data_IF_850508316202
#
_entry.id   IF_850508316202
#
_cell.length_a   1.000
_cell.length_b   1.000
_cell.length_c   1.000
_cell.angle_alpha   90.00
_cell.angle_beta   90.00
_cell.angle_gamma   90.00
#
_symmetry.space_group_name_H-M   'P 1'
#
loop_
_entity.id
_entity.type
_entity.pdbx_description
1 polymer ?
#
# COMPACT_ATOMS: atom_id res chain seq x y z
N UNK A 1 -31.64 -15.47 -22.36
CA UNK A 1 -30.78 -14.17 -23.28
C UNK A 1 -30.79 -12.81 -23.50
N UNK A 2 -32.31 -12.28 -23.54
CA UNK A 2 -33.06 -11.26 -23.48
C UNK A 2 -32.32 -10.19 -22.06
N UNK A 3 -32.55 -11.13 -20.92
CA UNK A 3 -31.86 -9.99 -19.57
C UNK A 3 -30.49 -9.95 -19.99
N UNK A 4 -29.69 -10.42 -20.64
CA UNK A 4 -28.03 -10.13 -20.65
C UNK A 4 -27.63 -9.04 -21.85
N UNK A 5 -28.70 -8.81 -22.88
CA UNK A 5 -28.90 -7.46 -23.83
C UNK A 5 -29.50 -6.39 -22.75
N UNK A 6 -30.20 -6.55 -22.34
CA UNK A 6 -31.16 -5.74 -21.43
C UNK A 6 -29.94 -5.32 -20.05
N UNK A 7 -29.05 -6.04 -19.80
CA UNK A 7 -28.10 -5.48 -18.83
C UNK A 7 -26.64 -4.53 -19.86
N UNK A 8 -26.23 -5.20 -20.67
CA UNK A 8 -25.13 -4.58 -21.84
C UNK A 8 -25.91 -3.39 -22.26
N UNK A 9 -27.24 -3.13 -22.63
CA UNK A 9 -27.97 -1.73 -22.91
C UNK A 9 -28.25 -0.71 -21.82
N UNK A 10 -28.16 -1.43 -20.50
CA UNK A 10 -28.22 -0.23 -19.15
C UNK A 10 -29.91 -0.60 -18.76
N UNK A 11 -30.54 -1.07 -19.39
CA UNK A 11 -32.12 -1.15 -19.26
C UNK A 11 -32.27 -2.36 -18.53
N UNK A 12 -31.30 -2.79 -17.79
CA UNK A 12 -31.69 -4.14 -17.11
C UNK A 12 -31.86 -3.97 -15.76
N UNK A 13 -33.06 -4.67 -14.64
CA UNK A 13 -32.57 -4.31 -13.59
C UNK A 13 -30.81 -5.26 -12.93
N UNK A 14 -30.75 -4.23 -11.91
CA UNK A 14 -29.46 -5.30 -11.19
C UNK A 14 -30.26 -6.12 -10.42
N UNK A 15 -30.21 -7.76 -10.80
CA UNK A 15 -30.29 -8.61 -9.68
C UNK A 15 -29.27 -8.98 -9.03
N UNK A 16 -29.19 -8.52 -7.32
CA UNK A 16 -28.01 -9.05 -6.66
C UNK A 16 -28.01 -10.54 -6.13
N UNK A 17 -28.69 -10.99 -6.66
CA UNK A 17 -29.48 -12.65 -6.70
C UNK A 17 -28.17 -13.43 -7.55
N UNK A 18 -27.93 -12.75 -8.87
CA UNK A 18 -26.95 -13.43 -10.07
C UNK A 18 -26.03 -12.71 -10.62
N UNK A 19 -24.56 -13.26 -10.27
CA UNK A 19 -23.13 -12.94 -10.25
C UNK A 19 -22.95 -12.23 -9.21
N UNK A 20 -21.34 -11.40 -9.53
CA UNK A 20 -20.69 -11.09 -8.31
C UNK A 20 -21.47 -9.92 -7.88
N UNK A 21 -21.75 -9.30 -6.86
CA UNK A 21 -22.40 -8.27 -6.07
C UNK A 21 -22.10 -7.81 -5.10
N UNK A 22 -20.91 -6.77 -5.13
CA UNK A 22 -20.66 -5.52 -4.09
C UNK A 22 -21.86 -5.17 -3.24
N UNK A 23 -22.30 -5.44 -1.72
CA UNK A 23 -23.45 -4.63 -0.74
C UNK A 23 -22.26 -3.79 0.34
N UNK A 24 -22.64 -2.40 0.04
CA UNK A 24 -21.80 -1.15 1.22
C UNK A 24 -23.74 -0.95 1.86
N UNK A 25 -22.87 -1.19 3.25
CA UNK A 25 -23.96 -0.46 4.00
C UNK A 25 -23.22 0.42 5.19
N UNK A 26 -23.02 1.62 5.21
CA UNK A 26 -22.71 2.76 5.73
C UNK A 26 -23.66 3.48 6.77
N UNK A 27 -23.20 3.04 7.99
CA UNK A 27 -23.85 3.68 9.41
C UNK A 27 -22.73 4.47 9.67
N UNK A 28 -22.79 5.45 11.29
CA UNK A 28 -22.68 6.21 11.60
C UNK A 28 -21.24 5.49 12.47
N UNK A 29 -21.26 4.25 12.81
CA UNK A 29 -20.55 3.76 13.58
C UNK A 29 -19.44 2.48 12.73
N UNK A 30 -20.21 2.08 11.94
CA UNK A 30 -19.56 1.01 11.10
C UNK A 30 -20.58 0.85 9.69
N UNK A 31 -19.14 0.87 9.11
CA UNK A 31 -19.42 0.08 7.46
C UNK A 31 -19.11 -1.30 7.36
N UNK A 32 -20.20 -1.64 6.40
CA UNK A 32 -20.32 -3.21 5.99
C UNK A 32 -19.85 -3.43 4.82
N UNK A 33 -19.30 -4.20 4.58
CA UNK A 33 -18.90 -4.53 3.03
C UNK A 33 -19.55 -5.51 2.91
N UNK A 34 -20.69 -6.77 1.70
CA UNK A 34 -20.20 -7.62 1.52
C UNK A 34 -20.07 -8.63 0.01
N UNK A 35 -19.38 -9.51 -0.13
CA UNK A 35 -19.29 -10.04 -1.41
C UNK A 35 -20.57 -11.10 -1.87
N UNK A 36 -21.34 -10.97 -2.57
CA UNK A 36 -22.72 -12.07 -3.01
C UNK A 36 -21.89 -12.70 -4.40
N UNK A 37 -22.05 -13.32 -4.21
CA UNK A 37 -21.97 -14.44 -5.41
C UNK A 37 -22.90 -15.67 -6.09
N UNK A 38 -23.45 -14.77 -6.66
CA UNK A 38 -24.73 -15.19 -7.22
C UNK A 38 -26.30 -15.74 -6.00
N UNK A 39 -26.33 -14.33 -5.44
CA UNK A 39 -26.63 -14.26 -4.27
C UNK A 39 -26.31 -15.06 -2.74
N UNK A 40 -25.19 -15.81 -3.18
CA UNK A 40 -24.72 -16.62 -1.56
C UNK A 40 -23.70 -15.60 -1.15
N UNK A 41 -23.81 -15.39 0.04
CA UNK A 41 -22.47 -14.81 0.81
C UNK A 41 -21.31 -15.48 0.93
N UNK A 42 -20.11 -15.18 0.42
CA UNK A 42 -18.36 -15.44 -0.14
C UNK A 42 -18.17 -14.46 1.29
N UNK A 43 -17.82 -13.20 1.20
CA UNK A 43 -17.13 -12.19 2.02
C UNK A 43 -18.01 -11.04 3.04
N UNK A 44 -17.59 -11.17 4.05
CA UNK A 44 -18.06 -9.91 4.95
C UNK A 44 -17.23 -9.34 5.36
N UNK A 45 -17.41 -8.47 5.55
CA UNK A 45 -16.28 -7.39 6.63
C UNK A 45 -16.80 -6.01 6.83
N UNK A 46 -16.49 -5.87 8.61
CA UNK A 46 -17.00 -4.69 9.15
C UNK A 46 -15.81 -4.05 9.40
N UNK A 47 -16.10 -2.83 9.68
CA UNK A 47 -15.02 -1.46 9.73
C UNK A 47 -15.61 -0.59 10.80
N UNK A 48 -14.89 0.02 12.00
CA UNK A 48 -15.62 0.48 12.91
C UNK A 48 -15.14 1.63 13.23
N UNK A 49 -15.58 2.59 13.71
CA UNK A 49 -15.18 4.04 14.06
C UNK A 49 -13.89 3.63 15.30
N UNK A 50 -12.85 3.89 15.08
CA UNK A 50 -11.23 3.91 15.51
C UNK A 50 -11.02 2.59 15.06
N UNK A 51 -11.30 1.59 14.22
CA UNK A 51 -10.44 0.35 13.78
C UNK A 51 -9.83 0.83 12.47
N UNK A 52 -8.91 1.75 12.72
CA UNK A 52 -7.85 2.54 11.17
C UNK A 52 -6.79 1.19 11.48
N UNK A 53 -7.17 0.29 10.09
CA UNK A 53 -5.93 -0.58 9.39
C UNK A 53 -5.34 0.32 8.61
N UNK A 54 -3.89 0.52 9.36
CA UNK A 54 -2.80 1.38 8.41
C UNK A 54 -1.99 0.25 7.42
N UNK A 55 -2.38 -0.65 7.65
CA UNK A 55 -1.63 -1.79 6.81
C UNK A 55 -1.80 -1.53 5.21
N UNK A 56 -0.56 -1.75 4.36
CA UNK A 56 -0.71 -1.41 2.90
C UNK A 56 -1.21 -0.10 2.14
N UNK A 57 -1.48 0.78 3.54
CA UNK A 57 -1.20 2.41 3.26
C UNK A 57 -0.24 2.85 2.89
N UNK A 58 -0.11 4.10 2.06
CA UNK A 58 0.53 5.12 1.42
C UNK A 58 1.03 6.03 2.42
N UNK A 59 2.00 6.72 2.43
CA UNK A 59 2.44 7.81 3.19
C UNK A 59 3.83 8.31 2.86
N UNK A 60 3.84 9.88 2.66
CA UNK A 60 4.48 10.65 2.60
C UNK A 60 4.95 11.25 3.88
N UNK A 61 6.27 10.48 4.57
CA UNK A 61 6.48 10.53 5.59
C UNK A 61 7.85 11.51 5.46
N UNK A 62 8.66 12.09 7.19
CA UNK A 62 9.67 12.85 7.12
C UNK A 62 10.25 11.94 7.95
N UNK A 63 11.56 11.49 7.43
CA UNK A 63 12.77 11.31 8.10
C UNK A 63 13.43 12.05 9.63
N UNK A 64 12.62 11.65 11.42
CA UNK A 64 13.02 12.23 12.20
C UNK A 64 14.56 11.96 12.97
N UNK A 65 14.27 10.54 12.78
CA UNK A 65 15.56 10.31 13.52
C UNK A 65 16.34 8.82 13.12
N UNK A 66 17.76 8.97 13.09
CA UNK A 66 18.07 7.75 12.33
C UNK A 66 19.22 6.97 13.54
N UNK A 67 18.79 5.91 13.43
CA UNK A 67 19.68 4.94 14.88
C UNK A 67 20.34 3.62 14.11
N UNK A 68 21.84 4.02 14.20
CA UNK A 68 22.95 2.75 13.43
C UNK A 68 22.71 1.96 14.20
N UNK A 69 22.90 1.85 15.63
CA UNK A 69 22.74 0.32 15.91
C UNK A 69 21.69 -0.44 15.61
N UNK A 70 20.10 -0.02 15.67
CA UNK A 70 19.49 -0.40 15.29
C UNK A 70 19.30 -0.82 13.25
N UNK A 71 20.10 -0.31 12.77
CA UNK A 71 20.27 0.39 10.94
C UNK A 71 18.79 0.96 11.27
N UNK A 72 18.15 1.70 11.45
CA UNK A 72 16.65 2.14 11.29
C UNK A 72 16.92 3.61 11.24
N UNK A 73 15.40 4.14 10.25
CA UNK A 73 15.22 4.98 10.44
C UNK A 73 13.58 5.21 10.90
N UNK A 74 13.92 6.39 12.29
CA UNK A 74 12.25 6.76 12.82
C UNK A 74 11.81 8.03 11.43
N UNK A 75 10.04 7.21 11.04
CA UNK A 75 9.60 8.33 9.76
C UNK A 75 8.27 8.85 10.41
N UNK A 76 8.37 10.18 10.60
CA UNK A 76 7.00 10.81 11.13
C UNK A 76 6.15 10.63 9.59
N UNK A 77 4.75 9.69 10.20
CA UNK A 77 3.73 9.52 8.80
C UNK A 77 2.50 10.23 8.90
N UNK A 78 2.48 11.11 10.20
CA UNK A 78 1.10 11.96 11.06
C UNK A 78 0.15 11.07 11.77
N UNK A 79 0.89 9.88 12.55
CA UNK A 79 0.35 9.40 13.34
C UNK A 79 0.85 9.36 14.62
N UNK A 80 0.40 9.13 16.05
CA UNK A 80 0.77 9.18 17.28
C UNK A 80 2.29 8.57 17.11
N UNK A 81 2.88 7.64 17.26
CA UNK A 81 3.80 7.19 16.86
C UNK A 81 4.72 7.21 15.29
N UNK A 82 6.06 7.14 15.37
CA UNK A 82 6.86 7.34 14.08
C UNK A 82 6.68 5.89 13.52
N UNK A 83 7.02 5.88 12.17
CA UNK A 83 7.37 4.27 11.50
C UNK A 83 8.46 4.45 11.80
N UNK A 84 8.95 2.53 11.84
CA UNK A 84 10.13 2.19 11.88
C UNK A 84 10.63 1.59 10.19
N UNK A 85 11.53 1.96 9.96
CA UNK A 85 11.76 1.54 8.22
C UNK A 85 13.20 1.27 9.00
N UNK A 86 13.66 0.03 8.50
CA UNK A 86 14.93 -0.49 8.96
C UNK A 86 15.52 -0.13 7.18
N UNK A 87 17.42 -0.13 7.44
CA UNK A 87 18.10 0.25 6.31
C UNK A 87 17.55 -0.61 5.08
N UNK A 88 17.85 -1.86 5.27
CA UNK A 88 17.22 -3.18 3.82
C UNK A 88 16.42 -2.77 3.17
N UNK A 89 14.99 -2.51 3.83
CA UNK A 89 13.53 -1.72 3.18
C UNK A 89 14.16 -0.73 2.67
N UNK A 90 14.84 0.29 2.90
CA UNK A 90 15.07 1.47 2.42
C UNK A 90 16.00 1.85 1.16
N UNK A 91 16.16 0.54 0.97
CA UNK A 91 17.13 0.30 -0.48
C UNK A 91 16.05 0.71 -2.00
N UNK A 92 16.46 1.96 -2.21
CA UNK A 92 15.96 2.40 -3.89
C UNK A 92 15.39 1.47 -4.73
N UNK A 93 14.13 0.87 -4.99
CA UNK A 93 13.82 0.11 -5.47
C UNK A 93 14.67 0.13 -7.07
N UNK A 94 14.37 1.26 -7.27
CA UNK A 94 15.62 1.52 -9.24
C UNK A 94 17.14 1.25 -8.86
N UNK A 95 17.63 0.42 -7.78
CA UNK A 95 19.06 -0.48 -7.40
C UNK A 95 18.77 -1.97 -7.03
N UNK A 96 17.44 -2.43 -6.99
CA UNK A 96 16.88 -3.97 -6.59
C UNK A 96 16.19 -4.49 -7.92
N UNK A 97 15.82 -3.64 -8.33
CA UNK A 97 15.51 -3.99 -10.13
C UNK A 97 16.70 -4.50 -10.85
N UNK A 98 16.80 -5.34 -11.57
CA UNK A 98 18.02 -5.44 -12.42
C UNK A 98 17.67 -4.34 -13.56
N UNK A 99 17.36 -3.17 -13.29
CA UNK A 99 17.65 -2.48 -14.59
C UNK A 99 18.92 -2.42 -15.14
N UNK A 100 19.08 -2.99 -15.74
CA UNK A 100 19.87 -3.06 -17.28
C UNK A 100 19.61 -2.14 -17.90
N UNK A 101 20.96 -0.55 -17.50
CA UNK A 101 21.19 0.43 -18.62
C UNK A 101 21.69 -0.36 -19.91
N UNK A 102 20.96 -0.55 -20.93
CA UNK A 102 21.52 -0.74 -22.03
C UNK A 102 21.94 0.11 -22.72
N UNK A 103 23.03 0.51 -22.05
CA UNK A 103 24.56 1.81 -21.95
C UNK A 103 25.86 0.89 -23.23
N UNK A 104 25.74 1.19 -24.50
CA UNK A 104 26.57 0.61 -25.85
C UNK A 104 27.98 1.30 -25.17
N UNK A 105 28.06 2.11 -24.15
CA UNK A 105 29.41 2.94 -24.08
C UNK A 105 30.34 1.64 -22.48
N UNK A 106 31.02 2.21 -22.40
CA UNK A 106 32.28 1.51 -21.99
C UNK A 106 31.88 1.75 -20.18
N UNK A 107 31.51 -0.02 -19.86
CA UNK A 107 30.88 -0.53 -18.74
C UNK A 107 31.21 0.99 -17.47
N UNK A 108 30.39 1.04 -17.04
CA UNK A 108 30.62 2.05 -15.60
C UNK A 108 30.43 1.43 -14.68
N UNK A 109 31.22 0.81 -13.63
CA UNK A 109 30.66 0.05 -12.04
C UNK A 109 29.73 0.84 -11.79
N UNK A 110 28.69 0.21 -11.95
CA UNK A 110 27.51 0.95 -10.45
C UNK A 110 27.76 0.70 -9.26
N UNK A 111 27.89 1.43 -8.83
CA UNK A 111 28.39 1.32 -6.93
C UNK A 111 27.58 0.89 -6.63
N UNK A 112 27.15 -0.42 -6.12
CA UNK A 112 26.15 -0.93 -5.42
C UNK A 112 26.08 -0.82 -3.97
N UNK A 113 24.95 0.16 -4.05
CA UNK A 113 24.51 1.02 -3.07
C UNK A 113 24.07 -0.29 -1.48
N UNK A 114 24.57 -0.20 -0.28
CA UNK A 114 24.48 -1.06 0.43
C UNK A 114 23.61 -0.33 1.52
N UNK A 115 23.43 -1.21 2.63
CA UNK A 115 22.09 -0.36 3.70
C UNK A 115 23.39 0.61 4.65
N UNK A 116 24.40 0.66 4.89
CA UNK A 116 25.45 1.64 5.34
C UNK A 116 25.38 3.09 4.54
N UNK A 117 24.76 3.12 3.48
CA UNK A 117 24.99 4.35 2.43
C UNK A 117 23.66 4.96 2.80
N UNK A 118 22.80 4.59 3.32
CA UNK A 118 20.82 4.85 3.41
C UNK A 118 21.16 6.11 4.68
N UNK A 119 21.66 6.30 5.54
CA UNK A 119 21.66 7.06 6.48
C UNK A 119 22.15 8.97 5.36
N UNK A 120 23.12 8.51 4.37
CA UNK A 120 23.37 9.56 3.79
C UNK A 120 22.42 9.98 2.35
N UNK A 121 21.95 8.53 1.93
CA UNK A 121 20.80 8.75 0.86
C UNK A 121 20.01 9.03 1.61
N UNK A 122 19.12 9.23 2.79
CA UNK A 122 17.94 9.69 3.54
C UNK A 122 18.11 10.15 4.78
N UNK A 123 19.04 11.43 4.44
CA UNK A 123 19.38 12.09 5.99
C UNK A 123 18.43 12.74 6.78
N UNK A 124 18.58 12.91 7.88
CA UNK A 124 17.35 13.43 9.01
C UNK A 124 16.99 15.08 8.36
N UNK A 125 14.78 14.91 8.26
CA UNK A 125 14.49 15.90 7.71
C UNK A 125 14.39 15.22 6.23
N UNK A 126 14.80 14.19 5.48
CA UNK A 126 14.28 13.82 3.94
C UNK A 126 12.81 13.26 4.29
N UNK A 127 12.44 13.65 2.76
CA UNK A 127 10.79 13.54 2.84
C UNK A 127 10.87 12.16 1.92
N UNK A 128 10.30 10.83 1.96
CA UNK A 128 10.21 9.65 1.77
C UNK A 128 8.69 9.39 1.78
N UNK A 129 8.23 8.49 0.59
CA UNK A 129 7.04 7.66 0.01
C UNK A 129 7.58 6.52 0.99
N UNK A 130 6.25 5.94 1.64
CA UNK A 130 6.74 4.67 2.50
C UNK A 130 5.19 3.89 2.58
N UNK A 131 5.34 2.54 2.44
CA UNK A 131 4.80 1.66 2.64
C UNK A 131 4.54 1.16 4.28
N UNK A 132 3.06 0.85 4.66
CA UNK A 132 3.26 0.08 5.95
C UNK A 132 2.93 -0.92 5.48
N UNK A 133 4.04 -1.74 5.97
CA UNK A 133 3.91 -3.40 6.29
C UNK A 133 3.52 -4.01 6.88
N UNK A 134 3.18 -3.66 8.51
CA UNK A 134 2.61 -3.82 9.53
C UNK A 134 2.43 -3.08 10.53
N UNK A 135 0.90 -3.31 11.13
CA UNK A 135 0.64 -2.03 11.98
C UNK A 135 1.13 -2.21 13.31
N UNK A 136 1.08 -1.39 14.28
CA UNK A 136 1.20 -1.20 15.72
C UNK A 136 1.10 -2.24 16.50
#
# INVERSE_FOLDING_TARGET
MINKIKRFLGFGSINPMEGNTILINVEKLERRVALLENGLLEEYSVEREGDQNIVGGIFKGKVKNIEQGLKAMFVDIGLDKNAFLHFWDALPAALDAGLEEIDRGPKKQQKKITSKDIPDIYPIGSEIVIQVSKGP
#
